data_IF_997281413719
#
_entry.id   IF_997281413719
#
_cell.length_a   1.000
_cell.length_b   1.000
_cell.length_c   1.000
_cell.angle_alpha   90.00
_cell.angle_beta   90.00
_cell.angle_gamma   90.00
#
_symmetry.space_group_name_H-M   'P 1'
#
loop_
_entity.id
_entity.type
_entity.pdbx_description
1 polymer ?
#
# COMPACT_ATOMS: atom_id res chain seq x y z
N UNK A 1 -8.52 -8.91 13.52
CA UNK A 1 -9.01 -8.14 11.82
C UNK A 1 -9.04 -9.43 11.43
N UNK A 2 -9.83 -9.39 10.00
CA UNK A 2 -9.86 -10.42 8.95
C UNK A 2 -9.10 -10.69 8.42
N UNK A 3 -8.38 -11.67 8.00
CA UNK A 3 -7.24 -12.14 6.89
C UNK A 3 -7.89 -12.56 5.50
N UNK A 4 -7.29 -12.37 4.32
CA UNK A 4 -7.38 -12.34 3.58
C UNK A 4 -6.18 -12.83 2.17
N UNK A 5 -6.39 -13.96 1.56
CA UNK A 5 -5.41 -13.90 0.13
C UNK A 5 -5.22 -12.21 -0.85
N UNK A 6 -3.64 -12.41 -0.88
CA UNK A 6 -3.63 -10.90 -1.64
C UNK A 6 -3.65 -11.73 -3.27
N UNK A 7 -3.57 -13.05 -3.56
CA UNK A 7 -3.37 -13.06 -4.67
C UNK A 7 -3.37 -15.00 -4.21
N UNK A 8 -3.52 -15.93 -4.86
CA UNK A 8 -3.76 -17.49 -4.92
C UNK A 8 -2.30 -17.67 -4.16
N UNK A 9 -1.31 -17.34 -4.95
CA UNK A 9 0.05 -17.59 -4.74
C UNK A 9 0.93 -16.60 -4.05
N UNK A 10 0.05 -15.43 -2.85
CA UNK A 10 0.43 -14.26 -2.31
C UNK A 10 -0.01 -14.81 -1.13
N UNK A 11 0.80 -14.33 -0.43
CA UNK A 11 0.61 -14.52 1.24
C UNK A 11 -0.54 -14.20 1.83
N UNK A 12 -1.53 -14.63 3.10
CA UNK A 12 -2.66 -13.67 3.70
C UNK A 12 -2.21 -12.77 4.38
N UNK A 13 -2.90 -11.72 4.14
CA UNK A 13 -2.55 -10.13 4.62
C UNK A 13 -4.10 -9.73 5.50
N UNK A 14 -3.47 -8.92 6.19
CA UNK A 14 -4.67 -8.16 6.76
C UNK A 14 -5.54 -6.97 6.28
N UNK A 15 -6.74 -7.37 6.90
CA UNK A 15 -7.76 -6.88 5.51
C UNK A 15 -8.00 -5.30 5.18
N UNK A 16 -6.63 -4.90 5.81
CA UNK A 16 -6.16 -3.62 5.79
C UNK A 16 -4.74 -3.38 6.14
N UNK A 17 -4.08 -2.94 5.12
CA UNK A 17 -2.51 -2.25 5.61
C UNK A 17 -2.51 -0.97 6.23
N UNK A 18 -1.23 -1.09 7.20
CA UNK A 18 -1.03 0.34 7.55
C UNK A 18 0.23 0.49 6.48
N UNK A 19 0.24 1.55 6.56
CA UNK A 19 1.62 2.56 5.65
C UNK A 19 1.96 3.66 6.32
N UNK A 20 3.42 4.49 5.98
CA UNK A 20 3.98 5.36 6.66
C UNK A 20 4.23 6.16 5.79
N UNK A 21 3.84 6.30 4.85
CA UNK A 21 3.78 7.67 3.83
C UNK A 21 4.02 8.79 4.20
N UNK A 22 2.74 9.07 5.58
CA UNK A 22 2.82 10.28 5.95
C UNK A 22 3.46 10.65 7.26
N UNK A 23 4.27 9.78 7.09
CA UNK A 23 5.33 10.04 8.63
C UNK A 23 6.46 10.86 8.16
N UNK A 24 6.60 12.02 8.73
CA UNK A 24 7.66 12.80 8.33
C UNK A 24 9.08 11.88 9.14
N UNK A 25 10.25 12.62 8.70
CA UNK A 25 11.51 12.24 9.41
C UNK A 25 11.26 12.78 10.73
N UNK A 26 10.51 14.09 11.20
CA UNK A 26 10.28 14.03 12.71
C UNK A 26 9.85 13.29 13.63
N UNK A 27 8.38 12.89 13.12
CA UNK A 27 7.63 11.91 13.22
C UNK A 27 8.76 10.40 13.95
N UNK A 28 9.03 10.00 12.66
CA UNK A 28 10.30 8.73 12.46
C UNK A 28 11.10 8.94 14.05
N UNK A 29 11.87 10.85 14.64
CA UNK A 29 12.68 10.59 15.51
C UNK A 29 12.20 10.23 17.04
N UNK A 30 10.75 10.66 16.75
CA UNK A 30 10.05 10.42 18.39
C UNK A 30 9.44 8.36 18.07
N UNK A 31 10.69 7.75 18.52
CA UNK A 31 10.96 5.99 18.36
C UNK A 31 9.36 5.69 19.38
N UNK A 32 9.41 6.48 20.37
CA UNK A 32 8.37 5.70 20.96
C UNK A 32 6.58 5.83 20.58
N UNK A 33 6.56 7.33 20.16
CA UNK A 33 5.58 7.26 19.32
C UNK A 33 5.29 6.42 17.96
N UNK A 34 6.07 6.15 17.93
CA UNK A 34 6.68 5.24 16.23
C UNK A 34 5.70 3.92 16.89
N UNK A 35 6.65 3.02 18.09
CA UNK A 35 6.43 2.04 18.95
C UNK A 35 4.83 2.22 18.86
N UNK A 36 4.41 2.79 20.36
CA UNK A 36 3.19 3.53 20.28
C UNK A 36 1.70 2.70 19.15
N UNK A 37 1.80 3.51 17.99
CA UNK A 37 1.12 3.30 16.82
C UNK A 37 1.44 1.63 16.29
N UNK A 38 2.44 1.23 16.33
CA UNK A 38 2.87 0.27 15.69
C UNK A 38 1.90 -1.28 16.22
N UNK A 39 2.65 -1.11 17.51
CA UNK A 39 1.70 -2.01 19.15
C UNK A 39 0.40 -1.63 18.84
N UNK A 40 -0.53 -0.69 18.39
CA UNK A 40 -1.72 -0.09 18.70
C UNK A 40 -2.01 -0.80 17.43
N UNK A 41 -1.49 -0.75 16.17
CA UNK A 41 -1.93 -1.36 14.90
C UNK A 41 -2.22 -2.90 14.79
N UNK A 42 -1.24 -3.59 15.18
CA UNK A 42 -1.21 -5.11 15.63
C UNK A 42 -2.51 -5.19 16.85
N UNK A 43 -2.84 -4.27 17.93
CA UNK A 43 -4.01 -4.81 18.98
C UNK A 43 -4.95 -4.67 18.07
N UNK A 44 -5.44 -3.88 16.97
CA UNK A 44 -6.21 -3.97 15.82
C UNK A 44 -6.09 -5.35 15.28
N UNK A 45 -5.30 -6.48 15.27
CA UNK A 45 -5.45 -7.10 13.97
C UNK A 45 -4.10 -7.22 12.58
N UNK A 46 -3.90 -5.72 12.55
CA UNK A 46 -3.37 -5.40 11.59
C UNK A 46 -1.53 -5.82 11.69
N UNK A 47 -1.20 -6.50 10.50
CA UNK A 47 -0.19 -7.27 11.08
C UNK A 47 0.77 -7.27 9.51
N UNK A 48 0.58 -6.51 8.35
CA UNK A 48 0.48 -5.71 6.80
C UNK A 48 1.14 -4.60 6.78
N UNK A 49 2.11 -4.35 6.90
CA UNK A 49 2.81 -2.99 6.75
C UNK A 49 3.44 -2.51 5.17
N UNK A 50 2.83 -1.42 4.45
CA UNK A 50 3.50 -0.87 3.44
C UNK A 50 4.41 0.23 4.18
N UNK A 51 6.06 -0.41 3.89
CA UNK A 51 7.28 0.53 4.26
C UNK A 51 7.48 0.76 3.38
N UNK A 52 6.89 2.20 2.50
CA UNK A 52 7.01 2.93 1.85
C UNK A 52 6.92 4.50 2.81
N UNK A 53 8.40 4.83 2.66
CA UNK A 53 8.76 6.36 3.29
C UNK A 53 8.33 7.24 2.05
N UNK A 54 7.99 8.38 2.34
CA UNK A 54 7.44 9.34 1.78
C UNK A 54 8.42 10.27 1.21
N UNK A 55 9.79 10.07 1.37
CA UNK A 55 11.44 10.30 1.48
C UNK A 55 12.13 9.38 2.00
N UNK A 56 13.08 8.95 0.91
CA UNK A 56 14.08 7.45 1.31
C UNK A 56 15.46 7.63 2.00
N UNK A 57 15.44 8.11 3.32
CA UNK A 57 16.39 8.28 4.31
C UNK A 57 16.18 7.02 5.21
N UNK A 58 15.96 6.30 4.74
CA UNK A 58 15.31 4.86 5.56
C UNK A 58 15.72 4.76 6.70
N UNK A 59 15.01 5.86 7.36
CA UNK A 59 15.04 5.63 9.19
C UNK A 59 13.54 4.85 9.32
N UNK A 60 12.81 5.09 8.75
CA UNK A 60 11.31 4.24 8.83
C UNK A 60 12.06 2.83 9.27
N UNK A 61 12.85 2.46 8.32
CA UNK A 61 13.46 0.64 8.26
C UNK A 61 14.39 0.71 9.02
N UNK A 62 14.85 1.72 9.74
CA UNK A 62 15.79 1.80 10.75
C UNK A 62 14.74 1.73 12.17
N UNK A 63 13.97 1.81 12.07
CA UNK A 63 13.11 2.51 13.84
C UNK A 63 11.96 1.27 13.49
N UNK A 64 11.97 0.44 12.69
CA UNK A 64 11.45 -1.30 12.56
C UNK A 64 12.18 -2.14 12.99
N UNK A 65 13.74 -1.87 12.50
CA UNK A 65 14.48 -2.58 12.85
C UNK A 65 14.65 -2.52 14.23
N UNK A 66 14.68 -1.31 15.07
CA UNK A 66 15.54 -0.70 16.32
C UNK A 66 14.05 -1.95 17.05
N UNK A 67 12.69 -1.94 16.78
CA UNK A 67 11.70 -3.17 17.55
C UNK A 67 11.88 -4.26 16.96
N UNK A 68 12.21 -5.21 16.18
CA UNK A 68 12.60 -6.11 16.02
C UNK A 68 13.73 -6.46 16.66
N UNK A 69 14.72 -5.93 16.75
CA UNK A 69 16.18 -5.69 17.46
C UNK A 69 16.00 -6.29 19.18
N UNK A 70 15.12 -5.53 19.73
CA UNK A 70 14.22 -5.24 20.95
C UNK A 70 13.42 -6.20 21.40
N UNK A 71 12.98 -7.07 19.76
CA UNK A 71 12.26 -8.48 20.30
C UNK A 71 10.49 -7.38 20.50
N UNK A 72 10.58 -6.29 20.56
CA UNK A 72 9.08 -5.97 20.70
C UNK A 72 7.90 -6.12 19.88
N UNK A 73 8.51 -7.23 18.45
CA UNK A 73 7.80 -6.96 16.83
C UNK A 73 8.72 -8.48 16.94
N UNK A 74 8.06 -9.40 16.36
CA UNK A 74 8.42 -10.86 15.78
C UNK A 74 8.14 -10.51 13.75
N UNK A 75 9.04 -10.18 13.03
CA UNK A 75 9.17 -10.29 11.78
C UNK A 75 8.55 -11.20 11.21
N UNK A 76 8.18 -12.48 11.89
CA UNK A 76 7.66 -13.86 10.94
C UNK A 76 6.43 -13.79 11.42
N UNK A 77 6.08 -12.59 12.08
CA UNK A 77 4.26 -12.47 12.02
C UNK A 77 3.71 -11.75 11.41
N UNK A 78 4.51 -10.52 10.35
CA UNK A 78 4.40 -9.38 10.14
C UNK A 78 4.55 -9.59 8.70
N UNK A 79 3.71 -9.40 7.09
CA UNK A 79 4.01 -9.25 6.54
C UNK A 79 4.62 -7.49 5.74
N UNK A 80 5.94 -7.91 5.69
CA UNK A 80 6.49 -7.05 5.22
C UNK A 80 6.45 -6.33 3.63
N UNK A 81 5.99 -5.19 3.55
CA UNK A 81 5.76 -4.43 1.90
C UNK A 81 6.57 -3.29 1.86
N UNK A 82 7.44 -3.72 0.51
CA UNK A 82 8.63 -2.18 0.76
C UNK A 82 7.97 -1.90 -1.13
N UNK A 83 8.71 -0.41 -1.09
CA UNK A 83 8.64 0.20 -2.21
C UNK A 83 10.12 0.26 -2.84
N UNK A 84 10.58 -0.13 -4.19
CA UNK A 84 11.85 0.43 -4.68
C UNK A 84 11.34 0.92 -5.95
N UNK A 85 12.80 1.59 -6.52
CA UNK A 85 11.81 2.35 -8.00
C UNK A 85 11.94 3.96 -7.75
N UNK A 86 11.53 4.66 -6.88
CA UNK A 86 11.94 5.92 -6.68
C UNK A 86 12.84 6.47 -6.38
N UNK A 87 13.65 7.57 -6.89
CA UNK A 87 14.95 8.19 -6.68
C UNK A 87 14.69 10.06 -6.62
N UNK A 88 15.19 10.47 -6.41
CA UNK A 88 15.39 12.03 -6.03
C UNK A 88 16.73 12.08 -6.67
N UNK A 89 16.81 13.32 -7.62
CA UNK A 89 18.16 14.05 -7.83
C UNK A 89 18.17 15.67 -7.48
N UNK A 90 19.46 16.38 -7.29
CA UNK A 90 19.41 17.66 -6.88
C UNK A 90 21.05 17.98 -8.10
N UNK A 91 21.06 19.29 -8.33
CA UNK A 91 22.30 19.62 -8.99
C UNK A 91 22.00 20.84 -10.12
N UNK A 92 22.49 20.65 -11.06
CA UNK A 92 22.72 22.12 -11.91
C UNK A 92 21.52 22.19 -12.30
N UNK A 93 20.45 21.08 -12.82
CA UNK A 93 19.43 21.06 -13.51
C UNK A 93 18.12 21.20 -12.72
N UNK A 94 18.90 21.64 -11.31
CA UNK A 94 17.29 21.76 -10.60
C UNK A 94 17.24 20.47 -9.22
N UNK A 95 15.95 20.30 -9.14
CA UNK A 95 15.82 18.81 -8.26
C UNK A 95 14.82 18.31 -9.08
N UNK A 96 14.66 17.22 -8.51
CA UNK A 96 13.20 16.19 -8.96
C UNK A 96 12.90 14.47 -8.57
N UNK A 97 12.47 14.02 -9.52
CA UNK A 97 12.72 12.46 -9.07
C UNK A 97 13.08 11.67 -10.33
N UNK A 98 13.35 10.25 -10.43
CA UNK A 98 12.99 9.56 -11.68
C UNK A 98 13.46 8.44 -10.60
N UNK A 99 13.26 7.21 -11.86
CA UNK A 99 12.64 5.76 -11.42
C UNK A 99 13.90 4.81 -12.07
N UNK A 100 14.01 3.87 -11.25
CA UNK A 100 15.37 3.62 -11.66
C UNK A 100 15.17 2.18 -11.19
N UNK A 101 14.98 0.84 -12.33
CA UNK A 101 14.46 -0.48 -11.75
C UNK A 101 15.66 -1.05 -12.34
N UNK A 102 17.20 -0.56 -12.38
CA UNK A 102 18.51 -1.46 -12.92
C UNK A 102 18.54 -2.57 -11.78
N UNK A 103 18.92 -3.87 -12.21
CA UNK A 103 19.56 -4.84 -11.56
C UNK A 103 20.05 -4.40 -10.61
N UNK A 104 21.66 -3.38 -10.59
CA UNK A 104 22.22 -2.84 -9.56
C UNK A 104 21.37 -2.32 -8.17
N UNK A 105 20.62 -1.28 -8.89
CA UNK A 105 19.67 -0.39 -7.74
C UNK A 105 19.02 -1.47 -7.37
N UNK A 106 18.09 -2.07 -7.39
CA UNK A 106 17.45 -3.23 -7.01
C UNK A 106 18.17 -4.22 -5.94
N UNK A 107 19.10 -4.72 -5.87
CA UNK A 107 19.86 -5.91 -5.26
C UNK A 107 20.43 -4.91 -4.21
N UNK A 108 20.89 -3.70 -4.15
CA UNK A 108 21.68 -2.39 -3.35
C UNK A 108 20.56 -2.39 -2.49
N UNK A 109 19.20 -1.76 -2.83
CA UNK A 109 18.12 -1.60 -2.37
C UNK A 109 17.73 -1.98 -0.99
N UNK A 110 17.48 -3.72 -1.60
CA UNK A 110 17.09 -4.63 -0.59
C UNK A 110 18.13 -5.25 0.04
N UNK A 111 18.96 -5.06 0.45
CA UNK A 111 19.97 -5.51 0.79
C UNK A 111 20.16 -4.54 1.99
N UNK A 112 20.12 -3.44 1.63
CA UNK A 112 20.67 -2.29 2.32
C UNK A 112 18.78 -1.83 3.77
N UNK A 113 18.17 -2.52 3.06
CA UNK A 113 16.28 -2.63 3.58
C UNK A 113 16.86 -3.10 4.66
N UNK A 114 17.30 -4.87 4.23
CA UNK A 114 17.59 -5.97 4.97
C UNK A 114 18.53 -5.63 6.41
N UNK A 115 19.38 -5.03 5.58
CA UNK A 115 20.23 -4.54 7.04
C UNK A 115 19.47 -3.66 8.16
N UNK A 116 18.81 -2.64 7.61
CA UNK A 116 18.17 -1.40 8.64
C UNK A 116 16.74 -2.36 9.21
N UNK A 117 16.05 -3.31 8.72
CA UNK A 117 15.23 -3.90 9.14
C UNK A 117 15.97 -4.76 9.89
N UNK A 118 16.74 -5.41 10.30
CA UNK A 118 17.36 -6.27 10.94
C UNK A 118 16.74 -7.81 10.81
N UNK A 119 15.78 -8.25 9.40
CA UNK A 119 15.49 -9.10 9.20
C UNK A 119 16.18 -10.12 8.11
N UNK A 120 15.69 -11.32 7.72
CA UNK A 120 16.30 -11.82 6.59
C UNK A 120 15.35 -11.93 5.15
N UNK A 121 14.33 -10.99 5.29
CA UNK A 121 13.33 -11.37 4.17
C UNK A 121 12.24 -10.16 4.16
N UNK A 122 12.30 -9.81 2.59
CA UNK A 122 11.06 -8.81 2.72
C UNK A 122 9.80 -9.78 1.73
N UNK A 123 8.87 -9.46 2.83
CA UNK A 123 7.51 -10.46 2.51
C UNK A 123 7.49 -10.10 0.10
N UNK A 124 6.99 -8.52 -0.02
CA UNK A 124 6.51 -8.15 -0.73
C UNK A 124 7.30 -7.11 -0.84
N UNK A 125 8.07 -7.10 -2.49
CA UNK A 125 9.04 -6.19 -2.88
C UNK A 125 7.84 -5.97 -4.44
N UNK A 126 7.55 -4.04 -3.46
CA UNK A 126 6.91 -3.64 -4.82
C UNK A 126 7.81 -2.63 -6.08
N UNK A 127 7.64 -2.92 -7.37
CA UNK A 127 8.15 -1.62 -7.94
C UNK A 127 7.46 -0.44 -8.32
N UNK A 128 8.14 0.56 -7.72
CA UNK A 128 7.33 2.21 -7.37
C UNK A 128 7.29 2.60 -8.99
N UNK A 129 6.02 2.74 -9.57
CA UNK A 129 6.30 3.44 -11.07
C UNK A 129 7.19 2.79 -12.49
N UNK A 130 6.62 2.67 -13.39
CA UNK A 130 7.47 2.09 -14.68
C UNK A 130 8.63 2.82 -15.03
N UNK A 131 9.79 1.99 -15.03
CA UNK A 131 11.24 2.97 -15.27
C UNK A 131 11.04 2.56 -16.74
N UNK A 132 11.19 3.89 -17.98
CA UNK A 132 11.03 3.43 -18.98
C UNK A 132 12.42 3.92 -19.82
N UNK A 133 13.37 3.66 -19.05
CA UNK A 133 14.85 3.21 -19.15
C UNK A 133 15.52 1.66 -18.50
N UNK A 134 14.71 1.32 -18.06
CA UNK A 134 15.16 -0.48 -17.88
C UNK A 134 15.04 -1.22 -19.05
N UNK A 135 15.96 -2.22 -18.74
CA UNK A 135 15.65 -3.27 -19.33
C UNK A 135 15.11 -4.54 -18.57
N UNK A 136 13.79 -4.95 -18.59
CA UNK A 136 13.00 -5.67 -17.84
C UNK A 136 13.55 -6.86 -17.93
N UNK A 137 13.87 -7.58 -18.82
CA UNK A 137 14.80 -8.55 -18.49
C UNK A 137 16.12 -8.66 -17.77
N UNK A 138 16.63 -7.99 -17.80
CA UNK A 138 17.65 -7.60 -16.53
C UNK A 138 16.93 -7.64 -15.25
N UNK A 139 15.95 -6.42 -15.01
CA UNK A 139 15.36 -6.39 -13.86
C UNK A 139 14.44 -7.50 -13.56
N UNK A 140 13.85 -8.17 -14.02
CA UNK A 140 13.29 -9.54 -13.68
C UNK A 140 14.22 -11.15 -13.36
N UNK A 141 15.57 -10.93 -14.09
CA UNK A 141 16.60 -11.47 -13.87
C UNK A 141 17.05 -11.10 -12.03
N UNK A 142 17.16 -10.04 -11.90
CA UNK A 142 17.52 -9.49 -10.88
C UNK A 142 16.42 -10.20 -9.26
N UNK A 143 15.24 -9.65 -9.76
CA UNK A 143 13.89 -10.07 -9.12
C UNK A 143 14.03 -11.77 -8.65
N UNK A 144 13.74 -12.32 -9.53
CA UNK A 144 14.20 -13.79 -9.42
C UNK A 144 15.82 -14.28 -8.48
N UNK A 145 16.92 -13.43 -8.80
CA UNK A 145 17.93 -14.33 -8.01
C UNK A 145 17.85 -13.35 -6.42
N UNK A 146 16.81 -12.31 -5.88
CA UNK A 146 16.87 -11.89 -4.72
C UNK A 146 15.76 -13.05 -4.47
N UNK A 147 14.57 -13.29 -5.18
CA UNK A 147 13.79 -14.75 -4.74
C UNK A 147 14.31 -16.34 -4.48
N UNK A 148 15.85 -16.17 -5.24
CA UNK A 148 15.87 -17.50 -5.10
C UNK A 148 16.54 -17.54 -3.89
N UNK A 149 17.70 -16.21 -3.66
CA UNK A 149 18.59 -15.95 -2.26
C UNK A 149 17.34 -15.66 -0.78
N UNK A 150 16.53 -15.98 -1.14
CA UNK A 150 15.25 -16.50 -0.35
C UNK A 150 15.06 -14.15 0.39
N UNK A 151 15.93 -13.26 -0.13
CA UNK A 151 15.62 -11.75 0.15
C UNK A 151 14.51 -11.44 0.19
N UNK A 152 13.75 -11.90 -1.16
CA UNK A 152 11.91 -11.21 -1.09
C UNK A 152 11.51 -12.43 -0.92
N UNK A 153 10.44 -12.43 -0.95
CA UNK A 153 9.20 -13.22 -0.91
C UNK A 153 8.48 -13.38 -2.21
N UNK A 154 7.34 -11.93 -2.93
CA UNK A 154 6.84 -11.87 -3.69
C UNK A 154 6.85 -10.54 -4.40
N UNK A 155 6.78 -10.56 -5.69
CA UNK A 155 6.24 -9.30 -6.36
C UNK A 155 5.29 -8.69 -6.25
N UNK A 156 5.45 -7.83 -6.03
CA UNK A 156 3.75 -6.72 -6.35
C UNK A 156 4.55 -4.78 -7.45
N UNK A 157 3.59 -4.45 -7.69
CA UNK A 157 4.52 -3.17 -8.58
C UNK A 157 2.89 -2.69 -8.03
N UNK A 158 3.46 -0.75 -8.45
CA UNK A 158 2.39 -0.16 -8.02
C UNK A 158 2.32 1.27 -9.35
N UNK A 159 1.43 1.81 -9.99
CA UNK A 159 1.20 2.53 -10.98
C UNK A 159 1.06 1.78 -12.10
N UNK A 160 1.41 0.18 -12.77
CA UNK A 160 1.86 -0.03 -13.57
C UNK A 160 0.49 -0.29 -14.48
N UNK A 161 0.59 0.12 -15.56
CA UNK A 161 -0.64 -0.44 -16.49
C UNK A 161 -0.74 -2.10 -16.98
N UNK A 162 -1.58 -2.16 -17.48
CA UNK A 162 -1.72 -3.66 -18.44
C UNK A 162 -0.61 -3.92 -19.18
N UNK A 163 -0.24 -3.39 -20.00
CA UNK A 163 1.02 -3.98 -21.00
C UNK A 163 2.06 -3.59 -20.28
N UNK A 164 2.72 -2.80 -19.00
CA UNK A 164 3.42 -2.58 -18.58
C UNK A 164 3.56 -3.81 -17.70
N UNK A 165 2.97 -4.21 -16.52
CA UNK A 165 2.70 -5.52 -15.90
C UNK A 165 2.71 -7.24 -16.71
N UNK A 166 2.31 -6.75 -18.15
CA UNK A 166 2.63 -7.91 -19.20
C UNK A 166 3.95 -8.13 -19.37
N UNK A 167 4.73 -7.11 -20.26
CA UNK A 167 6.44 -6.69 -20.04
C UNK A 167 6.52 -7.43 -19.09
N UNK A 168 6.86 -7.41 -17.96
CA UNK A 168 7.48 -7.53 -16.45
C UNK A 168 6.99 -9.09 -16.24
N UNK A 169 5.86 -9.42 -16.31
CA UNK A 169 5.40 -10.90 -16.28
C UNK A 169 6.10 -12.18 -17.40
N UNK A 170 6.20 -11.16 -18.43
CA UNK A 170 6.76 -12.40 -19.34
C UNK A 170 8.25 -12.82 -19.46
N UNK A 171 9.15 -12.38 -18.47
CA UNK A 171 10.35 -12.35 -18.03
C UNK A 171 10.32 -12.98 -16.42
N UNK A 172 9.06 -13.24 -16.32
CA UNK A 172 8.70 -13.40 -14.55
C UNK A 172 8.64 -14.83 -14.33
N UNK A 173 8.85 -16.14 -13.43
CA UNK A 173 8.83 -17.35 -13.88
C UNK A 173 7.61 -17.87 -12.49
N UNK A 174 7.37 -16.48 -11.62
CA UNK A 174 6.40 -16.01 -10.50
C UNK A 174 5.40 -15.16 -10.59
N UNK A 175 4.19 -15.24 -10.63
CA UNK A 175 3.39 -13.96 -11.04
C UNK A 175 3.34 -12.52 -9.76
N UNK A 176 3.16 -11.70 -10.77
CA UNK A 176 2.57 -10.44 -9.83
C UNK A 176 1.66 -9.98 -9.28
N UNK A 177 2.18 -10.24 -7.86
CA UNK A 177 0.72 -11.03 -6.49
C UNK A 177 -0.25 -9.23 -6.57
N UNK A 178 -0.17 -8.35 -6.67
CA UNK A 178 -0.43 -7.24 -6.61
C UNK A 178 -0.19 -5.76 -7.28
N UNK A 179 -1.35 -4.69 -7.92
CA UNK A 179 -0.89 -3.43 -7.60
C UNK A 179 -1.26 -2.68 -7.41
N UNK A 180 -0.29 -1.46 -6.62
CA UNK A 180 -0.73 -1.16 -5.41
C UNK A 180 -0.97 0.78 -6.15
N UNK A 181 -2.65 1.09 -5.82
CA UNK A 181 -3.32 1.92 -7.42
C UNK A 181 -3.58 2.96 -6.20
N UNK A 182 -3.86 4.30 -6.48
CA UNK A 182 -4.87 5.44 -5.90
C UNK A 182 -5.95 4.98 -6.60
N UNK A 183 -6.96 4.55 -5.49
CA UNK A 183 -7.98 4.15 -5.96
C UNK A 183 -8.83 4.62 -4.27
N UNK A 184 -10.34 5.62 -4.35
CA UNK A 184 -10.99 5.92 -3.44
C UNK A 184 -12.32 6.63 -4.44
N UNK A 185 -13.12 6.80 -3.72
CA UNK A 185 -14.44 7.51 -4.23
C UNK A 185 -14.04 8.76 -5.10
N UNK A 186 -13.18 9.56 -4.98
CA UNK A 186 -12.88 10.42 -5.59
C UNK A 186 -11.93 10.35 -6.65
N UNK A 187 -11.42 9.43 -7.05
CA UNK A 187 -9.76 8.62 -7.39
C UNK A 187 -10.48 7.43 -8.28
N UNK A 188 -11.32 7.35 -9.33
CA UNK A 188 -12.12 5.75 -9.88
C UNK A 188 -11.11 5.31 -11.12
N UNK A 189 -10.33 6.57 -11.70
CA UNK A 189 -9.54 6.16 -12.86
C UNK A 189 -9.03 4.75 -12.93
N UNK A 190 -8.35 3.91 -11.90
CA UNK A 190 -8.04 2.79 -12.40
C UNK A 190 -9.03 1.50 -12.26
N UNK A 191 -10.36 2.11 -12.04
CA UNK A 191 -11.60 1.22 -12.66
C UNK A 191 -11.93 0.85 -13.98
N UNK A 192 -11.89 2.17 -14.33
CA UNK A 192 -12.14 2.30 -16.38
C UNK A 192 -10.80 2.18 -17.13
N UNK A 193 -10.00 2.16 -16.97
CA UNK A 193 -8.52 2.26 -17.27
C UNK A 193 -7.85 0.72 -17.81
N UNK A 194 -8.52 -0.59 -17.55
CA UNK A 194 -8.27 -1.60 -17.57
C UNK A 194 -7.50 -2.28 -16.53
N UNK A 195 -6.92 -1.19 -15.75
CA UNK A 195 -6.09 -1.80 -14.80
C UNK A 195 -6.30 -2.81 -13.33
N UNK A 196 -7.42 -2.64 -13.03
CA UNK A 196 -8.19 -2.70 -11.98
C UNK A 196 -8.78 -4.27 -12.49
N UNK A 197 -9.37 -4.42 -13.59
CA UNK A 197 -10.00 -5.51 -14.37
C UNK A 197 -8.56 -6.81 -14.55
N UNK A 198 -7.53 -6.07 -14.75
CA UNK A 198 -6.39 -7.06 -14.93
C UNK A 198 -5.75 -7.39 -13.68
N UNK A 199 -5.92 -6.71 -12.60
CA UNK A 199 -6.26 -7.45 -11.47
C UNK A 199 -6.86 -8.63 -10.93
N UNK A 200 -8.18 -8.59 -11.37
CA UNK A 200 -8.83 -9.31 -11.33
C UNK A 200 -8.60 -10.65 -11.87
N UNK A 201 -8.28 -10.37 -12.86
CA UNK A 201 -7.93 -11.26 -14.19
C UNK A 201 -6.73 -12.38 -13.63
N UNK A 202 -6.46 -11.75 -12.99
CA UNK A 202 -4.72 -12.52 -12.57
C UNK A 202 -5.24 -12.70 -11.13
N UNK A 203 -6.57 -13.05 -10.72
CA UNK A 203 -6.94 -13.19 -9.07
C UNK A 203 -6.41 -12.80 -7.94
N UNK A 204 -5.64 -11.48 -8.22
CA UNK A 204 -5.00 -10.29 -7.07
C UNK A 204 -5.97 -9.80 -6.93
N UNK A 205 -5.86 -9.07 -5.46
CA UNK A 205 -6.36 -7.67 -4.93
C UNK A 205 -5.67 -6.89 -5.19
N UNK A 206 -6.23 -5.43 -5.18
CA UNK A 206 -5.10 -4.20 -5.53
C UNK A 206 -5.03 -3.46 -4.04
N UNK A 207 -3.68 -3.20 -3.63
CA UNK A 207 -3.66 -2.39 -2.64
C UNK A 207 -3.70 -0.98 -3.17
N UNK A 208 -4.85 -0.48 -2.00
CA UNK A 208 -5.54 0.83 -2.80
C UNK A 208 -4.74 2.29 -1.69
N UNK A 209 -4.06 3.01 -2.27
CA UNK A 209 -3.70 4.04 -1.21
C UNK A 209 -4.56 5.53 -1.66
N UNK A 210 -4.60 6.02 -0.47
CA UNK A 210 -4.99 7.37 -0.18
C UNK A 210 -6.03 7.13 -0.74
N UNK A 211 -6.88 5.86 0.49
CA UNK A 211 -8.22 5.65 0.45
C UNK A 211 -9.73 6.80 0.66
N UNK A 212 -8.86 7.51 1.61
CA UNK A 212 -9.85 8.54 1.66
C UNK A 212 -9.08 10.08 1.22
N UNK A 213 -8.75 9.88 0.07
CA UNK A 213 -8.28 11.35 -1.06
C UNK A 213 -7.50 12.21 -0.47
N UNK A 214 -6.51 11.29 0.62
CA UNK A 214 -5.71 12.68 1.22
C UNK A 214 -6.34 13.46 1.92
N UNK A 215 -7.43 13.06 2.93
CA UNK A 215 -8.42 13.71 3.35
C UNK A 215 -9.19 14.49 3.35
N UNK A 216 -9.67 14.86 1.37
CA UNK A 216 -10.70 15.37 0.90
C UNK A 216 -11.62 15.14 0.78
N UNK A 217 -12.29 13.93 1.34
CA UNK A 217 -13.05 13.31 1.81
C UNK A 217 -13.76 13.72 2.84
N UNK A 218 -12.75 13.37 3.87
CA UNK A 218 -13.41 14.28 5.27
C UNK A 218 -13.80 15.96 5.27
N UNK A 219 -12.40 16.39 4.59
CA UNK A 219 -12.52 17.91 4.83
C UNK A 219 -12.51 18.98 3.81
N UNK A 220 -13.10 18.00 2.56
CA UNK A 220 -12.91 19.07 1.46
C UNK A 220 -14.11 20.06 1.37
N UNK A 221 -13.76 20.95 1.12
CA UNK A 221 -15.20 21.78 0.90
C UNK A 221 -15.63 22.21 -0.53
N UNK A 222 -15.14 21.55 -1.65
CA UNK A 222 -15.36 21.65 -2.79
C UNK A 222 -16.51 21.07 -3.00
N UNK A 223 -17.51 20.75 -3.86
CA UNK A 223 -19.00 20.67 -4.16
C UNK A 223 -18.96 19.33 -4.07
N UNK A 224 -18.29 18.67 -4.90
CA UNK A 224 -17.89 17.07 -5.18
C UNK A 224 -17.75 16.32 -3.64
N UNK A 225 -16.64 16.85 -2.80
CA UNK A 225 -16.14 16.31 -1.86
C UNK A 225 -17.24 16.64 -0.48
N UNK A 226 -17.82 17.77 -0.65
CA UNK A 226 -19.22 18.18 0.05
C UNK A 226 -20.39 16.92 -0.36
N UNK A 227 -20.72 16.91 -1.38
CA UNK A 227 -21.98 15.93 -1.82
C UNK A 227 -21.93 14.61 -1.53
N UNK A 228 -19.95 13.52 -1.81
CA UNK A 228 -19.53 12.75 -1.30
C UNK A 228 -19.75 12.77 0.29
N UNK A 229 -19.86 13.28 0.89
CA UNK A 229 -19.69 13.17 2.31
C UNK A 229 -20.90 12.70 2.92
N UNK A 230 -22.03 13.71 2.29
CA UNK A 230 -23.74 13.86 2.67
C UNK A 230 -23.92 11.89 2.30
N UNK A 231 -23.48 11.82 0.94
CA UNK A 231 -24.19 10.48 0.96
C UNK A 231 -23.51 9.17 1.90
N UNK A 232 -21.99 9.20 2.22
CA UNK A 232 -21.42 8.87 3.26
C UNK A 232 -21.85 8.59 4.83
N UNK A 233 -22.26 10.08 4.95
CA UNK A 233 -23.16 10.53 6.37
C UNK A 233 -24.34 9.13 6.21
N UNK A 234 -25.55 9.62 5.09
CA UNK A 234 -26.31 8.71 5.34
C UNK A 234 -26.49 7.69 5.29
N UNK A 235 -25.40 6.57 4.62
CA UNK A 235 -25.42 5.51 4.35
C UNK A 235 -25.03 4.71 5.77
N UNK A 236 -24.16 5.94 6.25
CA UNK A 236 -23.59 5.53 7.72
C UNK A 236 -24.17 5.36 9.15
N UNK A 237 -25.37 5.88 8.46
CA UNK A 237 -26.22 5.69 9.54
C UNK A 237 -27.08 4.37 9.81
N UNK A 238 -27.63 3.85 8.73
CA UNK A 238 -27.53 2.43 8.55
C UNK A 238 -27.24 1.56 9.67
N UNK A 239 -25.72 1.43 9.29
CA UNK A 239 -24.42 0.85 10.01
C UNK A 239 -23.92 1.04 10.99
N UNK A 240 -24.33 2.63 11.95
CA UNK A 240 -23.95 2.69 12.73
C UNK A 240 -22.19 3.29 12.21
N UNK A 241 -21.95 3.36 11.57
CA UNK A 241 -21.19 3.80 10.96
C UNK A 241 -20.32 5.10 10.67
N UNK A 242 -18.96 6.38 10.68
CA UNK A 242 -18.62 7.10 10.28
C UNK A 242 -18.14 7.00 8.65
N UNK A 243 -18.31 8.19 7.99
CA UNK A 243 -17.70 8.41 7.19
C UNK A 243 -16.47 7.62 6.79
N UNK A 244 -15.41 7.67 7.40
CA UNK A 244 -14.10 6.98 7.06
C UNK A 244 -14.51 5.52 6.88
N UNK A 245 -15.55 4.91 8.27
CA UNK A 245 -15.55 3.37 7.71
C UNK A 245 -16.34 3.28 5.91
N UNK A 246 -17.30 4.01 6.26
CA UNK A 246 -17.95 3.97 4.81
C UNK A 246 -17.04 3.75 3.65
N UNK A 247 -16.71 5.08 3.56
CA UNK A 247 -15.85 5.16 2.40
C UNK A 247 -13.96 3.89 2.28
N UNK A 248 -13.91 3.14 3.44
CA UNK A 248 -13.04 2.21 3.33
C UNK A 248 -14.17 0.87 3.45
N UNK A 249 -14.80 0.87 3.80
CA UNK A 249 -16.35 -0.43 3.25
C UNK A 249 -16.08 -0.32 1.86
N UNK A 250 -16.52 0.73 1.32
CA UNK A 250 -16.34 1.38 -0.50
C UNK A 250 -15.45 -0.40 -0.92
N UNK A 251 -14.26 0.49 -0.53
CA UNK A 251 -13.11 -0.40 -0.82
C UNK A 251 -12.93 -2.07 -0.62
N UNK A 252 -13.33 -2.22 0.46
CA UNK A 252 -13.51 -3.81 0.66
C UNK A 252 -14.85 -4.66 -0.27
N UNK A 253 -15.40 -3.79 -0.39
CA UNK A 253 -17.08 -4.43 -1.28
C UNK A 253 -16.06 -4.70 -2.49
N UNK A 254 -15.12 -3.55 -3.13
CA UNK A 254 -15.04 -3.88 -4.08
C UNK A 254 -13.47 -5.24 -4.63
N UNK A 255 -13.40 -5.26 -3.35
CA UNK A 255 -12.38 -6.64 -2.70
C UNK A 255 -10.71 -6.22 -2.94
N UNK A 256 -10.92 -4.59 -2.18
CA UNK A 256 -9.44 -3.72 -2.73
C UNK A 256 -9.04 -3.34 -1.05
N UNK A 257 -7.57 -3.84 -1.07
CA UNK A 257 -6.89 -3.00 0.52
C UNK A 257 -6.62 -1.91 0.49
N UNK A 258 -7.59 -1.52 1.56
CA UNK A 258 -7.21 0.18 1.75
C UNK A 258 -5.53 -0.15 2.60
N UNK A 259 -4.98 0.66 2.07
CA UNK A 259 -3.34 1.05 3.03
C UNK A 259 -3.91 2.51 3.72
N UNK A 260 -3.68 2.22 4.89
CA UNK A 260 -4.04 3.45 6.01
C UNK A 260 -2.81 4.02 6.52
N UNK A 261 -2.70 5.46 6.01
CA UNK A 261 -1.90 6.49 6.47
C UNK A 261 -1.86 7.22 7.67
N UNK A 262 -2.96 7.08 8.89
CA UNK A 262 -3.14 7.84 9.84
C UNK A 262 -2.11 7.60 10.34
N UNK A 263 -1.73 8.79 11.48
CA UNK A 263 -1.21 8.49 12.89
C UNK A 263 -1.58 8.58 13.84
N UNK A 264 -3.43 8.98 13.71
CA UNK A 264 -4.26 9.17 14.83
C UNK A 264 -4.77 7.78 14.98
N UNK A 265 -4.83 7.68 16.07
CA UNK A 265 -5.43 6.14 16.55
C UNK A 265 -6.84 5.73 16.26
N UNK A 266 -8.01 6.88 16.50
CA UNK A 266 -8.99 6.87 16.28
C UNK A 266 -9.61 6.52 14.88
N UNK A 267 -8.61 7.18 13.81
CA UNK A 267 -8.91 6.85 12.47
C UNK A 267 -7.96 5.71 12.47
N UNK A 268 -7.04 5.22 12.52
CA UNK A 268 -6.45 3.91 12.28
C UNK A 268 -7.46 3.13 12.74
N UNK A 269 -8.05 2.95 14.24
CA UNK A 269 -9.29 2.23 14.33
C UNK A 269 -10.84 2.04 13.41
N UNK A 270 -10.95 3.34 13.16
CA UNK A 270 -11.82 3.74 11.94
C UNK A 270 -11.93 2.64 10.92
N UNK A 271 -10.85 2.90 10.01
CA UNK A 271 -10.33 2.03 9.28
C UNK A 271 -10.11 0.44 9.65
N UNK A 272 -9.77 0.36 10.41
CA UNK A 272 -9.68 -1.25 11.01
C UNK A 272 -10.90 -1.79 11.40
N UNK A 273 -11.90 -1.25 11.39
CA UNK A 273 -13.26 -2.02 11.94
C UNK A 273 -13.82 -1.55 10.85
N UNK A 274 -13.76 -1.34 9.39
CA UNK A 274 -14.46 -1.02 8.27
C UNK A 274 -14.99 -2.18 7.55
N UNK A 275 -14.27 -3.30 7.98
CA UNK A 275 -14.88 -4.56 7.50
C UNK A 275 -16.00 -4.91 8.62
N UNK A 276 -16.38 -4.33 9.66
CA UNK A 276 -17.76 -5.05 10.30
C UNK A 276 -18.81 -5.02 10.01
N UNK A 277 -19.21 -4.52 8.86
CA UNK A 277 -20.29 -4.72 7.96
C UNK A 277 -19.98 -4.59 6.50
N UNK A 278 -21.07 -5.00 5.40
CA UNK A 278 -20.69 -4.76 3.64
C UNK A 278 -22.21 -4.07 3.68
N UNK A 279 -21.53 -3.31 2.42
CA UNK A 279 -22.48 -2.38 1.18
C UNK A 279 -23.42 -3.07 0.20
N UNK A 280 -24.83 -3.16 0.30
CA UNK A 280 -25.51 -3.88 -0.70
C UNK A 280 -24.98 -2.99 -1.96
N UNK A 281 -24.87 -3.57 -2.88
CA UNK A 281 -24.77 -3.41 -4.68
C UNK A 281 -25.33 -2.22 -4.72
N UNK A 282 -26.38 -1.81 -4.33
CA UNK A 282 -27.23 -0.28 -4.97
C UNK A 282 -26.32 0.72 -3.68
N UNK A 283 -26.34 0.75 -2.51
CA UNK A 283 -25.24 1.67 -1.12
C UNK A 283 -24.10 1.49 -2.27
N UNK A 284 -23.05 1.13 -2.89
CA UNK A 284 -22.09 0.89 -3.30
C UNK A 284 -21.99 1.76 -4.97
N UNK A 285 -23.28 1.40 -5.24
CA UNK A 285 -23.39 2.81 -6.39
C UNK A 285 -23.67 4.14 -6.35
N UNK A 286 -24.69 3.94 -5.26
CA UNK A 286 -25.19 5.23 -4.83
C UNK A 286 -23.83 6.14 -4.44
N UNK A 287 -22.77 5.52 -3.65
CA UNK A 287 -21.59 6.44 -3.29
C UNK A 287 -20.76 7.02 -4.60
N UNK A 288 -20.55 5.76 -5.42
CA UNK A 288 -19.73 5.78 -6.59
C UNK A 288 -20.53 7.00 -7.90
N UNK A 289 -21.35 6.80 -7.88
CA UNK A 289 -22.04 7.76 -8.47
C UNK A 289 -22.94 9.55 -7.77
N UNK A 290 -22.47 9.49 -6.55
CA UNK A 290 -22.13 10.54 -5.62
C UNK A 290 -20.95 11.69 -5.98
N UNK A 291 -20.06 11.17 -6.81
CA UNK A 291 -19.11 12.03 -7.10
C UNK A 291 -18.84 12.00 -8.69
N UNK A 292 -20.15 11.92 -9.47
CA UNK A 292 -20.45 12.13 -11.04
C UNK A 292 -21.38 13.28 -10.92
#
# INVERSE_FOLDING_TARGET
>A
MKKVYINEYGPRVSAAVYGFWRWTEEDLLDSRKFEEVVLFTRELGIDTYDLSPGKGTGELETQFGKLIESKVINPSELILSKKVGLREYSGSHGSGIYYDLSSQYLTKSVEQSLIRLKCEKIDILILENFDFLSNFEETASALLKLQRSGKIAYIGVSNFNVFQQRLLSSSLSQPIITNQLELNLLQTEALHDGRFDFIREQHSRALAFSPLADGRILLGEDAQAVKLRLALIEIGKKYEANVEQVAVAWLHKLGALPIIGSKEKRRIQNAATAHSFELTREEWYYLYNATK
#
